data_IF_114725501438
#
_entry.id   IF_114725501438
#
_cell.length_a   1.000
_cell.length_b   1.000
_cell.length_c   1.000
_cell.angle_alpha   90.00
_cell.angle_beta   90.00
_cell.angle_gamma   90.00
#
_symmetry.space_group_name_H-M   'P 1'
#
loop_
_entity.id
_entity.type
_entity.pdbx_description
1 polymer ?
#
# COMPACT_ATOMS: atom_id res chain seq x y z
N UNK A 1 14.98 3.19 -1.15
CA UNK A 1 14.74 2.08 -0.06
C UNK A 1 14.77 0.84 -1.70
N UNK A 2 15.15 0.69 -1.66
CA UNK A 2 15.07 -0.59 -3.48
C UNK A 2 13.93 -1.98 -2.79
N UNK A 3 13.10 -2.20 -4.04
CA UNK A 3 12.19 -2.84 -3.65
C UNK A 3 13.27 -4.55 -4.26
N UNK A 4 13.45 -5.54 -2.96
CA UNK A 4 14.53 -6.34 -3.90
C UNK A 4 13.52 -7.30 -4.94
N UNK A 5 14.19 -8.14 -5.49
CA UNK A 5 13.86 -8.91 -6.30
C UNK A 5 13.25 -10.09 -6.05
N UNK A 6 13.60 -10.58 -4.61
CA UNK A 6 13.45 -11.67 -3.67
C UNK A 6 11.72 -11.03 -3.51
N UNK A 7 11.39 -10.06 -2.91
CA UNK A 7 9.87 -9.17 -2.03
C UNK A 7 8.87 -9.43 -3.77
N UNK A 8 9.66 -8.89 -4.92
CA UNK A 8 8.71 -8.82 -6.04
C UNK A 8 8.37 -10.61 -6.39
N UNK A 9 9.17 -11.13 -6.45
CA UNK A 9 8.94 -12.63 -6.84
C UNK A 9 8.14 -13.55 -5.77
N UNK A 10 7.89 -12.52 -4.49
CA UNK A 10 7.10 -13.29 -4.12
C UNK A 10 5.68 -12.79 -3.86
N UNK A 11 5.61 -11.65 -4.18
CA UNK A 11 4.60 -10.62 -4.29
C UNK A 11 3.74 -11.47 -5.70
N UNK A 12 4.84 -11.54 -6.58
CA UNK A 12 4.22 -12.37 -7.86
C UNK A 12 3.53 -13.49 -7.62
N UNK A 13 4.38 -13.84 -6.86
CA UNK A 13 3.52 -15.44 -6.42
C UNK A 13 2.20 -15.53 -6.13
N UNK A 14 2.30 -14.81 -5.09
CA UNK A 14 1.24 -14.62 -4.49
C UNK A 14 -0.11 -14.29 -4.92
N UNK A 15 0.36 -12.95 -5.87
CA UNK A 15 -0.60 -12.45 -7.41
C UNK A 15 -1.36 -13.85 -7.76
N UNK A 16 -0.41 -14.11 -8.63
CA UNK A 16 -0.79 -15.63 -9.30
C UNK A 16 -1.38 -16.97 -8.71
N UNK A 17 -1.03 -17.06 -7.32
CA UNK A 17 -2.19 -17.94 -6.59
C UNK A 17 -3.52 -17.42 -6.16
N UNK A 18 -3.69 -16.50 -5.83
CA UNK A 18 -4.64 -15.34 -5.97
C UNK A 18 -5.93 -15.63 -6.90
N UNK A 19 -4.91 -15.27 -8.29
CA UNK A 19 -5.69 -15.34 -9.38
C UNK A 19 -5.95 -16.96 -9.88
N UNK A 20 -5.46 -17.45 -9.33
CA UNK A 20 -5.61 -19.32 -9.93
C UNK A 20 -6.84 -19.51 -8.81
N UNK A 21 -6.82 -18.82 -7.92
CA UNK A 21 -7.80 -19.81 -7.01
C UNK A 21 -9.34 -18.56 -7.12
N UNK A 22 -9.14 -17.40 -7.39
CA UNK A 22 -10.22 -16.70 -8.23
C UNK A 22 -11.49 -17.28 -9.07
N UNK A 23 -10.57 -17.58 -10.25
CA UNK A 23 -10.72 -18.81 -11.67
C UNK A 23 -11.26 -19.79 -10.92
N UNK A 24 -10.58 -20.74 -10.14
CA UNK A 24 -11.48 -22.10 -9.92
C UNK A 24 -12.91 -21.70 -8.82
N UNK A 25 -13.16 -20.78 -7.57
CA UNK A 25 -14.00 -20.25 -7.15
C UNK A 25 -15.19 -19.81 -7.94
N UNK A 26 -15.13 -19.21 -9.28
CA UNK A 26 -15.85 -18.72 -10.06
C UNK A 26 -16.22 -19.86 -11.15
N UNK A 27 -15.29 -20.50 -11.47
CA UNK A 27 -15.80 -22.35 -11.91
C UNK A 27 -16.44 -22.86 -11.33
N UNK A 28 -16.68 -23.24 -9.82
CA UNK A 28 -17.02 -23.88 -9.04
C UNK A 28 -18.55 -23.38 -8.70
N UNK A 29 -18.88 -21.99 -8.59
CA UNK A 29 -19.61 -21.29 -8.71
C UNK A 29 -20.73 -21.38 -9.66
N UNK A 30 -20.44 -21.56 -10.59
CA UNK A 30 -21.18 -21.39 -11.86
C UNK A 30 -21.83 -22.69 -12.21
N UNK A 31 -23.05 -22.73 -11.15
CA UNK A 31 -24.15 -23.69 -12.07
C UNK A 31 -25.43 -22.78 -13.16
N UNK A 32 -25.10 -21.81 -13.34
CA UNK A 32 -25.59 -20.98 -14.84
C UNK A 32 -24.82 -20.25 -15.12
N UNK A 33 -25.20 -19.64 -16.45
CA UNK A 33 -24.69 -19.11 -17.13
C UNK A 33 -23.64 -17.63 -16.78
N UNK A 34 -22.78 -17.31 -16.40
CA UNK A 34 -21.97 -16.19 -16.27
C UNK A 34 -22.07 -15.05 -17.24
N UNK A 35 -22.55 -14.11 -17.27
CA UNK A 35 -22.69 -12.89 -17.88
C UNK A 35 -21.35 -12.06 -17.77
N UNK A 36 -20.71 -11.47 -18.83
CA UNK A 36 -20.03 -10.36 -19.05
C UNK A 36 -19.80 -9.39 -17.90
N UNK A 37 -21.03 -8.90 -17.32
CA UNK A 37 -20.90 -8.29 -15.91
C UNK A 37 -20.31 -9.07 -15.15
N UNK A 38 -21.31 -10.16 -14.75
CA UNK A 38 -20.97 -10.91 -13.60
C UNK A 38 -18.79 -11.72 -13.55
N UNK A 39 -18.36 -11.09 -15.05
CA UNK A 39 -16.63 -11.63 -15.04
C UNK A 39 -15.85 -10.53 -14.49
N UNK A 40 -16.60 -9.17 -15.13
CA UNK A 40 -15.84 -7.79 -15.19
C UNK A 40 -15.97 -7.38 -13.16
N UNK A 41 -17.27 -7.73 -12.93
CA UNK A 41 -16.85 -7.51 -11.60
C UNK A 41 -16.36 -8.18 -10.50
N UNK A 42 -16.21 -9.52 -11.07
CA UNK A 42 -14.95 -10.62 -10.64
C UNK A 42 -13.97 -10.35 -10.73
N UNK A 43 -13.49 -9.73 -11.74
CA UNK A 43 -11.91 -9.26 -11.83
C UNK A 43 -11.59 -7.66 -11.23
N UNK A 44 -12.92 -7.13 -11.42
CA UNK A 44 -12.26 -5.76 -10.65
C UNK A 44 -12.16 -6.14 -8.96
N UNK A 45 -12.88 -6.66 -8.57
CA UNK A 45 -12.52 -7.07 -7.08
C UNK A 45 -11.54 -7.63 -7.21
N UNK A 46 -10.98 -8.35 -7.55
CA UNK A 46 -9.49 -8.97 -7.82
C UNK A 46 -8.36 -8.57 -8.22
N UNK A 47 -8.38 -7.48 -9.12
CA UNK A 47 -7.42 -6.84 -9.08
C UNK A 47 -7.38 -4.97 -8.24
N UNK A 48 -8.30 -5.13 -7.23
CA UNK A 48 -8.61 -4.35 -6.21
C UNK A 48 -7.59 -5.34 -5.19
N UNK A 49 -8.16 -6.62 -4.75
CA UNK A 49 -7.48 -7.00 -3.44
C UNK A 49 -6.31 -7.14 -3.98
N UNK A 50 -5.45 -7.80 -5.06
CA UNK A 50 -4.13 -7.38 -5.37
C UNK A 50 -3.44 -6.01 -5.23
N UNK A 51 -3.74 -5.18 -6.02
CA UNK A 51 -3.69 -3.62 -5.83
C UNK A 51 -3.74 -3.21 -4.14
N UNK A 52 -4.18 -3.45 -3.69
CA UNK A 52 -4.32 -3.44 -2.10
C UNK A 52 -3.10 -3.96 -1.18
N UNK A 53 -3.11 -5.64 -1.84
CA UNK A 53 -1.98 -6.48 -1.19
C UNK A 53 -0.90 -5.91 -1.65
N UNK A 54 -0.45 -5.43 -2.78
CA UNK A 54 0.75 -5.33 -3.44
C UNK A 54 1.31 -3.98 -2.82
N UNK A 55 0.32 -3.14 -2.82
CA UNK A 55 0.89 -1.79 -2.91
C UNK A 55 1.06 -1.99 -0.60
N UNK A 56 0.24 -2.35 -0.05
CA UNK A 56 0.61 -2.58 1.22
C UNK A 56 1.68 -2.90 1.76
N UNK A 57 2.41 -4.24 0.86
CA UNK A 57 3.62 -5.10 1.22
C UNK A 57 4.56 -4.04 0.58
N UNK A 58 4.61 -3.31 -0.35
CA UNK A 58 5.81 -2.42 -0.97
C UNK A 58 5.61 -1.02 0.19
N UNK A 59 5.03 -0.61 0.83
CA UNK A 59 4.75 0.39 1.92
C UNK A 59 5.59 -0.37 3.06
N UNK A 60 5.13 -1.43 3.43
CA UNK A 60 5.82 -2.20 4.48
C UNK A 60 7.15 -2.94 4.88
N UNK A 61 7.51 -2.63 3.26
CA UNK A 61 8.93 -2.79 3.53
C UNK A 61 9.77 -2.46 3.63
N UNK A 62 10.60 -2.50 4.53
CA UNK A 62 11.85 -0.87 5.07
C UNK A 62 12.77 -1.60 4.16
N UNK A 63 13.70 -1.29 3.90
CA UNK A 63 15.27 -1.87 3.66
C UNK A 63 15.47 -2.39 5.24
N UNK A 64 15.77 -3.14 5.53
CA UNK A 64 16.61 -3.72 6.57
C UNK A 64 16.34 -3.10 8.07
N UNK A 65 17.18 -3.56 8.96
CA UNK A 65 16.76 -2.32 10.72
C UNK A 65 16.94 -1.20 10.24
N UNK A 66 15.61 -0.63 10.90
CA UNK A 66 16.02 0.98 11.13
C UNK A 66 17.32 1.90 11.13
N UNK A 67 17.88 2.78 10.87
CA UNK A 67 18.04 3.85 11.69
C UNK A 67 17.95 4.10 13.36
N UNK A 68 18.95 3.70 14.22
CA UNK A 68 18.55 4.32 15.81
C UNK A 68 17.71 5.89 15.79
N UNK A 69 18.83 6.96 14.89
CA UNK A 69 18.68 7.93 14.58
C UNK A 69 18.45 8.33 13.22
N UNK A 70 17.59 10.14 13.32
CA UNK A 70 18.15 10.65 11.95
C UNK A 70 17.80 12.36 12.17
N UNK A 71 18.21 13.06 11.44
CA UNK A 71 18.33 14.32 11.46
C UNK A 71 16.94 14.83 11.52
N UNK A 72 16.61 15.96 12.19
CA UNK A 72 15.41 16.82 12.33
C UNK A 72 15.50 18.08 11.46
N UNK A 73 14.59 18.79 10.67
CA UNK A 73 14.68 19.24 10.33
C UNK A 73 15.07 20.66 10.96
N UNK A 74 14.64 20.23 12.63
CA UNK A 74 15.04 22.08 13.41
C UNK A 74 16.34 21.69 13.84
N UNK A 75 17.42 21.13 12.94
CA UNK A 75 18.61 20.88 13.85
C UNK A 75 19.39 19.44 14.46
N UNK A 76 17.66 19.43 15.05
CA UNK A 76 18.27 18.08 16.51
C UNK A 76 18.08 17.01 15.51
N UNK A 77 17.65 15.94 16.41
CA UNK A 77 17.79 14.71 15.83
C UNK A 77 16.36 13.80 16.87
N UNK A 78 15.76 12.74 16.03
CA UNK A 78 15.07 12.00 16.29
C UNK A 78 15.47 10.74 16.58
N UNK A 79 15.03 9.93 17.17
CA UNK A 79 15.06 8.49 17.79
C UNK A 79 13.88 7.71 16.99
N UNK A 80 14.65 6.78 16.62
CA UNK A 80 13.16 5.16 16.17
C UNK A 80 13.04 4.92 17.24
N UNK A 81 11.37 4.95 17.29
CA UNK A 81 10.33 4.38 18.62
C UNK A 81 9.99 2.96 18.49
N UNK A 82 9.18 2.72 17.21
CA UNK A 82 8.70 1.83 16.98
C UNK A 82 7.98 1.71 15.59
N UNK A 83 7.89 0.50 14.97
CA UNK A 83 6.89 0.49 14.13
C UNK A 83 5.71 0.54 13.99
N UNK A 84 5.03 2.00 13.31
CA UNK A 84 3.51 2.08 13.22
C UNK A 84 2.32 2.00 12.30
N UNK A 85 1.37 1.43 12.44
CA UNK A 85 0.59 1.41 11.16
C UNK A 85 -0.19 2.54 11.15
N UNK A 86 -0.44 2.73 9.83
CA UNK A 86 -0.92 4.26 8.84
C UNK A 86 -1.49 3.30 8.14
N UNK A 87 -3.19 4.47 7.96
CA UNK A 87 -4.09 4.16 6.45
C UNK A 87 -3.81 5.10 5.50
N UNK A 88 -3.96 4.76 4.21
CA UNK A 88 -4.12 5.66 3.25
C UNK A 88 -5.63 4.93 2.67
N UNK A 89 -6.00 6.12 1.50
CA UNK A 89 -6.99 5.68 0.78
C UNK A 89 -6.07 5.37 -1.33
N UNK A 90 -5.55 4.45 -1.99
CA UNK A 90 -5.16 4.28 -2.51
C UNK A 90 -6.39 4.07 -3.74
N UNK A 91 -5.76 4.47 -5.00
CA UNK A 91 -6.49 4.05 -6.52
C UNK A 91 -7.16 2.61 -6.23
N UNK A 92 -6.96 1.88 -5.45
CA UNK A 92 -7.10 0.50 -5.22
C UNK A 92 -8.11 0.24 -3.83
N UNK A 93 -8.35 1.60 -3.17
CA UNK A 93 -9.30 1.67 -2.35
C UNK A 93 -8.04 1.75 -0.84
N UNK A 94 -8.85 1.64 0.36
CA UNK A 94 -8.16 1.86 1.52
C UNK A 94 -7.61 0.59 1.50
N UNK A 95 -6.37 0.84 2.21
CA UNK A 95 -5.16 -0.01 2.64
C UNK A 95 -4.10 0.77 4.20
N UNK A 96 -4.01 -0.64 4.78
CA UNK A 96 -3.21 -0.50 5.95
C UNK A 96 -1.80 -0.94 5.14
N UNK A 97 -0.75 0.33 6.41
CA UNK A 97 0.78 -0.23 5.95
C UNK A 97 1.79 0.20 7.49
N UNK A 98 2.67 -0.47 7.60
CA UNK A 98 3.26 -0.24 8.84
C UNK A 98 4.74 -0.03 8.27
N UNK A 99 5.21 1.14 9.18
CA UNK A 99 6.60 2.03 8.73
C UNK A 99 7.01 2.42 10.10
N UNK A 100 8.51 2.55 10.20
CA UNK A 100 9.10 3.23 11.12
C UNK A 100 8.64 4.41 11.38
N UNK A 101 9.04 4.40 12.68
CA UNK A 101 8.52 5.80 13.35
C UNK A 101 9.05 6.70 14.10
N UNK A 102 9.81 7.65 14.14
CA UNK A 102 10.91 8.56 14.95
C UNK A 102 10.37 9.96 15.49
N UNK A 103 10.81 9.85 16.88
CA UNK A 103 10.54 10.96 17.61
C UNK A 103 11.34 11.36 18.51
N UNK A 104 11.06 12.31 19.21
CA UNK A 104 12.06 12.48 20.73
C UNK A 104 12.49 13.87 20.43
N UNK A 105 12.49 14.69 19.38
CA UNK A 105 13.33 15.90 19.59
C UNK A 105 12.59 16.76 20.27
N UNK A 106 13.39 18.23 20.38
CA UNK A 106 12.90 18.82 21.02
C UNK A 106 11.71 20.16 20.63
N UNK A 107 11.87 19.70 19.12
CA UNK A 107 10.85 20.23 18.76
C UNK A 107 9.40 19.76 18.82
N UNK A 108 9.23 18.66 19.34
CA UNK A 108 8.09 18.07 19.20
C UNK A 108 7.49 16.73 18.34
N UNK A 109 8.56 17.09 17.10
CA UNK A 109 7.61 16.59 15.47
C UNK A 109 8.10 15.60 15.55
N UNK A 110 7.35 14.47 14.92
CA UNK A 110 7.69 12.85 14.89
C UNK A 110 7.89 12.86 13.21
N UNK A 111 8.72 11.59 12.86
CA UNK A 111 8.89 11.57 11.31
C UNK A 111 8.49 10.12 11.20
N UNK A 112 7.57 9.79 9.76
CA UNK A 112 8.18 8.62 8.79
C UNK A 112 8.64 8.99 8.23
N UNK A 113 9.85 8.60 7.83
CA UNK A 113 10.46 8.74 6.32
C UNK A 113 9.93 8.31 5.57
N UNK A 114 9.44 6.93 5.40
CA UNK A 114 8.76 6.15 4.36
C UNK A 114 7.18 7.38 3.93
N UNK A 115 6.51 7.96 4.76
CA UNK A 115 5.33 8.98 4.78
C UNK A 115 6.22 10.08 3.36
N UNK A 116 7.17 10.32 4.36
CA UNK A 116 8.21 11.64 3.32
C UNK A 116 8.92 11.24 1.95
N UNK A 117 9.12 9.47 1.97
CA UNK A 117 9.85 9.52 0.75
C UNK A 117 8.79 8.96 -0.41
N UNK A 118 7.14 9.14 -0.09
CA UNK A 118 6.46 8.70 -1.02
C UNK A 118 5.39 10.14 -1.08
N UNK A 119 5.56 10.78 0.01
CA UNK A 119 4.53 11.51 -0.43
C UNK A 119 2.98 11.23 0.51
N UNK A 120 3.47 10.25 1.29
CA UNK A 120 1.77 9.85 2.00
C UNK A 120 1.16 10.53 3.31
N UNK A 121 0.48 10.77 3.41
CA UNK A 121 -0.56 11.68 4.01
C UNK A 121 -1.20 10.71 4.65
N UNK A 122 -0.66 10.30 6.53
CA UNK A 122 -2.17 8.95 6.99
C UNK A 122 -3.12 9.83 7.26
N UNK A 123 -4.04 8.75 6.70
CA UNK A 123 -5.92 9.22 6.42
C UNK A 123 -6.22 10.21 5.41
N UNK A 124 -5.40 10.32 4.31
CA UNK A 124 -5.63 11.20 3.16
C UNK A 124 -5.55 10.10 1.96
N UNK A 125 -6.32 10.78 0.44
CA UNK A 125 -5.77 10.14 -0.46
C UNK A 125 -4.70 10.03 -1.48
N UNK A 126 -4.16 8.88 -1.66
CA UNK A 126 -3.00 8.91 -2.58
C UNK A 126 -2.71 10.09 -3.75
N UNK A 127 -1.59 10.31 -4.19
CA UNK A 127 -1.78 11.56 -5.48
C UNK A 127 -2.32 10.72 -6.49
N UNK A 128 -2.30 9.17 -6.75
CA UNK A 128 -2.78 8.54 -8.21
C UNK A 128 -4.48 8.82 -7.99
N UNK A 129 -4.69 8.51 -6.88
CA UNK A 129 -6.30 8.80 -7.05
C UNK A 129 -6.55 10.06 -6.74
N UNK A 130 -5.81 11.38 -6.25
CA UNK A 130 -6.23 12.71 -6.60
C UNK A 130 -6.40 12.74 -7.74
N UNK A 131 -5.04 12.01 -8.69
CA UNK A 131 -5.62 12.70 -10.03
C UNK A 131 -6.19 11.85 -10.57
N UNK A 132 -6.69 10.98 -10.47
CA UNK A 132 -8.03 10.16 -10.92
C UNK A 132 -9.17 10.84 -10.72
N UNK A 133 -9.41 11.26 -9.58
CA UNK A 133 -10.72 12.18 -9.65
C UNK A 133 -11.02 13.43 -9.93
N UNK A 134 -9.82 14.27 -9.74
CA UNK A 134 -9.85 15.37 -11.01
C UNK A 134 -9.75 15.55 -12.10
N UNK A 135 -9.80 14.04 -12.85
CA UNK A 135 -10.11 13.96 -14.40
C UNK A 135 -11.19 13.91 -14.64
N UNK A 136 -12.15 12.84 -13.72
CA UNK A 136 -13.53 12.33 -13.16
C UNK A 136 -14.81 14.01 -13.35
N UNK A 137 -14.08 14.94 -12.80
CA UNK A 137 -14.73 16.33 -12.79
C UNK A 137 -14.36 17.34 -14.07
N UNK A 138 -13.71 17.32 -14.72
CA UNK A 138 -13.07 17.68 -15.78
C UNK A 138 -14.07 17.43 -17.23
N UNK A 139 -14.51 16.01 -16.92
CA UNK A 139 -15.43 15.67 -18.15
C UNK A 139 -16.89 15.94 -18.34
#
# INVERSE_FOLDING_TARGET
MDYSTESIAAIACQVAAAFQAAVVAHQQAGGETLTIADVETGLRQFLRQVGQQSLSQFLSTGAGTPAAELPCPCGGRVRYQRHRAATITSVFGRLSYVRAYYAGCRCGHGQAPVDSQYGLVPGAVTSGLAALLSLETVS
#
